data_IF_995579711098
#
_entry.id   IF_995579711098
#
_cell.length_a   1.000
_cell.length_b   1.000
_cell.length_c   1.000
_cell.angle_alpha   90.00
_cell.angle_beta   90.00
_cell.angle_gamma   90.00
#
_symmetry.space_group_name_H-M   'P 1'
#
loop_
_entity.id
_entity.type
_entity.pdbx_description
1 polymer ?
#
# COMPACT_ATOMS: atom_id res chain seq x y z
N UNK A 1 -7.72 -6.92 11.93
CA UNK A 1 -8.57 -5.84 12.93
C UNK A 1 -7.80 -4.12 12.65
N UNK A 2 -8.43 -3.35 12.48
CA UNK A 2 -7.69 -1.64 12.28
C UNK A 2 -7.58 -1.67 13.88
N UNK A 3 -6.26 -1.18 14.28
CA UNK A 3 -6.37 -0.79 15.67
C UNK A 3 -6.23 1.01 16.09
N UNK A 4 -7.54 0.76 16.54
CA UNK A 4 -8.28 2.11 16.84
C UNK A 4 -8.09 2.62 18.22
N UNK A 5 -7.62 3.48 18.64
CA UNK A 5 -7.38 4.13 19.76
C UNK A 5 -8.32 4.83 20.11
N UNK A 6 -9.24 4.66 21.30
CA UNK A 6 -10.72 5.61 21.71
C UNK A 6 -10.12 7.02 22.36
N UNK A 7 -10.30 8.01 22.29
CA UNK A 7 -10.20 9.37 23.12
C UNK A 7 -10.58 9.02 24.11
N UNK A 8 -9.53 8.16 25.07
CA UNK A 8 -9.82 8.21 26.37
C UNK A 8 -10.20 6.48 26.77
N UNK A 9 -10.12 5.60 26.02
CA UNK A 9 -10.25 4.48 26.56
C UNK A 9 -10.17 3.23 25.13
N UNK A 10 -9.46 1.94 26.22
CA UNK A 10 -9.33 0.84 25.09
C UNK A 10 -10.10 0.16 24.80
N UNK A 11 -10.74 0.28 23.54
CA UNK A 11 -11.84 -0.59 23.20
C UNK A 11 -12.25 -0.53 21.66
N UNK A 12 -12.03 -1.31 20.89
CA UNK A 12 -12.31 -1.18 19.19
C UNK A 12 -13.68 -1.52 18.82
N UNK A 13 -14.18 -1.23 18.32
CA UNK A 13 -15.81 -1.45 17.56
C UNK A 13 -15.38 -2.20 16.09
N UNK A 14 -16.39 -3.23 16.16
CA UNK A 14 -16.33 -3.96 15.20
C UNK A 14 -17.00 -2.50 13.59
N UNK A 15 -16.21 -3.45 11.85
CA UNK A 15 -15.49 -2.27 11.44
C UNK A 15 -16.72 -1.34 10.02
N UNK A 16 -18.21 -2.06 10.64
CA UNK A 16 -19.38 -1.83 9.75
C UNK A 16 -19.92 -0.38 9.23
N UNK A 17 -19.57 0.98 10.35
CA UNK A 17 -20.39 2.17 10.32
C UNK A 17 -18.96 3.20 10.78
N UNK A 18 -18.01 3.67 10.68
CA UNK A 18 -17.41 3.96 10.79
C UNK A 18 -17.13 5.43 9.88
N UNK A 19 -17.74 6.32 9.79
CA UNK A 19 -17.16 7.98 8.73
C UNK A 19 -15.83 8.45 9.43
N UNK A 20 -15.38 8.62 8.61
CA UNK A 20 -13.88 9.51 8.06
C UNK A 20 -14.70 10.86 8.39
N UNK A 21 -14.00 11.62 9.44
CA UNK A 21 -14.33 13.28 10.29
C UNK A 21 -13.60 13.80 9.74
N UNK A 22 -13.16 14.57 8.69
CA UNK A 22 -12.23 15.59 8.13
C UNK A 22 -12.13 16.08 6.86
N UNK A 23 -12.55 17.61 6.42
CA UNK A 23 -12.38 18.04 5.33
C UNK A 23 -11.13 18.42 4.84
N UNK A 24 -10.34 18.65 5.68
CA UNK A 24 -8.78 19.97 5.27
C UNK A 24 -7.57 17.94 4.94
N UNK A 25 -8.60 16.68 5.46
CA UNK A 25 -7.30 15.77 5.32
C UNK A 25 -7.33 15.44 3.51
N UNK A 26 -8.84 15.27 3.26
CA UNK A 26 -8.86 15.48 1.79
C UNK A 26 -7.91 15.80 0.81
N UNK A 27 -7.81 17.35 1.17
CA UNK A 27 -6.96 17.99 -0.06
C UNK A 27 -5.44 17.18 0.13
N UNK A 28 -5.24 17.29 1.59
CA UNK A 28 -3.75 16.71 1.85
C UNK A 28 -3.58 14.94 1.42
N UNK A 29 -4.45 14.03 1.27
CA UNK A 29 -4.35 13.23 0.84
C UNK A 29 -4.37 12.93 -0.70
N UNK A 30 -5.39 13.99 -0.76
CA UNK A 30 -5.00 14.35 -3.02
C UNK A 30 -4.01 14.90 -3.01
N UNK A 31 -3.27 15.73 -2.47
CA UNK A 31 -1.92 16.64 -3.23
C UNK A 31 -0.89 14.75 -2.86
N UNK A 32 -0.81 14.23 -1.73
CA UNK A 32 0.05 13.06 -1.67
C UNK A 32 0.15 12.02 -2.45
N UNK A 33 -1.50 11.46 -2.76
CA UNK A 33 -1.51 10.77 -4.12
C UNK A 33 -1.13 11.41 -5.33
N UNK A 34 -1.53 12.49 -5.39
CA UNK A 34 -0.60 13.08 -6.88
C UNK A 34 0.77 11.99 -7.59
N UNK A 35 1.47 12.33 -5.96
CA UNK A 35 2.86 11.84 -6.20
C UNK A 35 2.96 10.30 -5.98
N UNK A 36 2.08 9.79 -5.13
CA UNK A 36 2.61 8.53 -4.69
C UNK A 36 1.97 7.63 -5.87
N UNK A 37 0.84 8.15 -6.58
CA UNK A 37 0.20 7.02 -7.81
C UNK A 37 1.07 6.91 -8.85
N UNK A 38 2.28 7.79 -9.55
CA UNK A 38 2.49 7.37 -10.33
C UNK A 38 3.56 6.38 -10.27
N UNK A 39 4.46 6.40 -8.93
CA UNK A 39 5.01 5.44 -8.33
C UNK A 39 4.77 4.06 -7.96
N UNK A 40 3.73 4.05 -7.84
CA UNK A 40 2.94 2.62 -7.42
C UNK A 40 2.77 2.14 -8.73
N UNK A 41 1.95 2.81 -9.52
CA UNK A 41 1.55 2.04 -10.99
C UNK A 41 2.92 1.21 -11.68
N UNK A 42 4.38 2.08 -11.33
CA UNK A 42 5.55 1.96 -12.20
C UNK A 42 6.10 0.68 -10.99
N UNK A 43 5.46 0.17 -10.15
CA UNK A 43 6.23 -1.43 -9.75
C UNK A 43 6.06 -2.07 -10.65
N UNK A 44 6.87 -3.06 -10.66
CA UNK A 44 7.18 -4.92 -11.74
C UNK A 44 5.61 -5.48 -11.50
N UNK A 45 5.72 -5.49 -10.27
CA UNK A 45 4.59 -6.20 -9.66
C UNK A 45 3.29 -5.98 -9.73
N UNK A 46 2.73 -4.79 -10.51
CA UNK A 46 1.76 -3.67 -10.33
C UNK A 46 0.47 -4.46 -11.16
N UNK A 47 -0.63 -4.62 -10.62
CA UNK A 47 -1.58 -5.57 -11.93
C UNK A 47 -2.81 -4.19 -11.99
N UNK A 48 -2.97 -3.23 -13.16
CA UNK A 48 -4.05 -2.64 -13.17
C UNK A 48 -5.46 -3.40 -13.42
N UNK A 49 -5.75 -4.09 -13.88
CA UNK A 49 -7.08 -4.47 -14.33
C UNK A 49 -7.12 -5.91 -14.87
N UNK A 50 -8.25 -6.55 -15.23
CA UNK A 50 -8.27 -7.94 -15.44
C UNK A 50 -7.53 -8.30 -16.48
N UNK A 51 -7.59 -7.59 -17.65
CA UNK A 51 -7.09 -7.58 -19.01
C UNK A 51 -5.30 -7.48 -18.99
N UNK A 52 -5.05 -6.40 -18.12
CA UNK A 52 -3.57 -6.37 -17.82
C UNK A 52 -2.79 -7.46 -17.29
N UNK A 53 -3.93 -8.27 -16.12
CA UNK A 53 -3.60 -9.43 -15.92
C UNK A 53 -3.45 -11.13 -16.78
N UNK A 54 -4.42 -10.90 -17.38
CA UNK A 54 -4.31 -11.60 -18.73
C UNK A 54 -3.35 -11.63 -19.71
N UNK A 55 -2.62 -10.35 -20.71
CA UNK A 55 -1.82 -10.40 -20.86
C UNK A 55 -0.41 -10.46 -20.44
N UNK A 56 -0.35 -10.47 -19.05
CA UNK A 56 1.07 -10.84 -18.42
C UNK A 56 1.00 -12.14 -18.34
N UNK A 57 -0.38 -13.23 -18.25
CA UNK A 57 -0.04 -14.50 -18.08
C UNK A 57 0.03 -15.30 -19.44
N UNK A 58 -0.13 -14.24 -20.71
CA UNK A 58 0.19 -14.69 -21.94
C UNK A 58 1.41 -14.61 -22.15
N UNK A 59 1.68 -13.74 -22.01
CA UNK A 59 3.69 -12.95 -22.13
C UNK A 59 4.35 -14.36 -21.57
N UNK A 60 4.06 -14.61 -20.11
CA UNK A 60 4.50 -15.82 -19.35
C UNK A 60 4.72 -17.26 -20.25
N UNK A 61 3.59 -17.36 -20.81
CA UNK A 61 3.00 -18.49 -21.72
C UNK A 61 3.78 -18.82 -23.16
N UNK A 62 4.31 -17.51 -23.67
CA UNK A 62 4.86 -16.90 -24.65
C UNK A 62 6.25 -16.95 -24.35
N UNK A 63 7.16 -17.48 -23.33
CA UNK A 63 8.35 -17.49 -22.62
C UNK A 63 8.92 -18.93 -22.81
N UNK A 64 8.04 -20.25 -23.46
CA UNK A 64 7.97 -21.45 -23.36
C UNK A 64 7.72 -21.84 -22.24
N UNK A 65 7.46 -23.96 -22.25
CA UNK A 65 7.30 -24.60 -21.09
C UNK A 65 8.21 -23.63 -20.16
N UNK A 66 7.37 -24.06 -18.74
CA UNK A 66 8.11 -23.96 -17.65
C UNK A 66 9.41 -24.81 -16.93
N UNK A 67 10.24 -24.70 -16.77
CA UNK A 67 11.16 -25.93 -16.16
C UNK A 67 10.74 -26.76 -15.29
N UNK A 68 10.87 -28.36 -15.63
CA UNK A 68 10.40 -28.92 -14.23
C UNK A 68 10.54 -28.92 -13.18
N UNK A 69 9.72 -28.79 -11.94
CA UNK A 69 9.60 -28.66 -10.66
C UNK A 69 9.32 -27.20 -10.10
N UNK A 70 8.96 -26.58 -11.44
CA UNK A 70 7.97 -25.20 -11.45
C UNK A 70 6.83 -25.58 -10.35
N UNK A 71 6.64 -24.60 -9.42
CA UNK A 71 5.53 -23.88 -8.77
C UNK A 71 4.80 -23.14 -8.34
N UNK A 72 3.52 -23.01 -8.42
CA UNK A 72 2.69 -22.10 -8.48
C UNK A 72 2.51 -21.70 -7.03
N UNK A 73 2.72 -20.75 -6.48
CA UNK A 73 2.48 -20.37 -5.14
C UNK A 73 1.36 -19.03 -5.42
N UNK A 74 0.54 -19.14 -4.64
CA UNK A 74 -0.25 -17.91 -4.05
C UNK A 74 -0.57 -17.67 -2.61
N UNK A 75 -0.58 -16.37 -2.29
CA UNK A 75 -0.80 -15.83 -0.95
C UNK A 75 -1.42 -14.16 -0.45
N UNK A 76 -2.17 -14.74 0.09
CA UNK A 76 -2.93 -13.90 0.15
C UNK A 76 -2.72 -13.10 1.51
N UNK A 77 -3.10 -11.54 1.24
CA UNK A 77 -2.53 -10.32 2.24
C UNK A 77 -3.66 -9.87 2.97
N UNK A 78 -3.75 -9.98 4.32
CA UNK A 78 -5.53 -10.14 5.27
C UNK A 78 -5.08 -8.71 5.48
N UNK A 79 -6.13 -7.95 5.33
CA UNK A 79 -6.64 -6.59 5.86
C UNK A 79 -5.75 -5.72 5.64
N UNK A 80 -4.68 -5.44 4.58
CA UNK A 80 -3.68 -5.16 4.44
C UNK A 80 -3.62 -3.48 4.69
N UNK A 81 -4.78 -2.41 4.70
CA UNK A 81 -4.93 -1.43 5.15
C UNK A 81 -4.58 -0.93 6.78
N UNK A 82 -5.11 -1.70 7.28
CA UNK A 82 -5.29 -1.65 8.58
C UNK A 82 -3.91 -2.49 9.25
N UNK A 83 -2.88 -3.10 8.70
CA UNK A 83 -2.13 -4.10 9.08
C UNK A 83 -0.46 -3.63 9.04
N UNK A 84 -0.34 -2.72 7.46
CA UNK A 84 0.77 -2.62 6.91
C UNK A 84 1.20 -1.42 8.10
N UNK A 85 2.78 -1.91 8.52
CA UNK A 85 3.79 -1.68 9.26
C UNK A 85 3.98 0.12 8.88
N UNK A 86 3.80 0.81 9.71
CA UNK A 86 4.19 2.63 9.35
C UNK A 86 5.43 2.62 8.55
N UNK A 87 6.08 2.14 9.68
CA UNK A 87 7.82 2.60 9.39
C UNK A 87 7.97 1.93 7.38
N UNK A 88 7.57 0.33 7.88
CA UNK A 88 7.74 0.06 6.65
C UNK A 88 7.08 0.67 5.28
N UNK A 89 5.99 1.10 5.26
CA UNK A 89 5.40 1.79 4.62
C UNK A 89 5.86 3.41 4.26
N UNK A 90 6.16 4.34 5.59
CA UNK A 90 7.52 5.63 5.17
C UNK A 90 8.41 5.25 4.72
N UNK A 91 9.41 4.39 5.12
CA UNK A 91 10.38 3.47 4.20
C UNK A 91 10.06 3.48 2.87
N UNK A 92 9.45 2.67 2.23
CA UNK A 92 8.75 2.47 0.70
C UNK A 92 8.32 3.99 0.13
N UNK A 93 7.56 4.77 0.92
CA UNK A 93 7.32 5.91 0.17
C UNK A 93 8.53 7.00 -0.04
N UNK A 94 9.31 6.88 1.07
CA UNK A 94 10.92 7.56 0.65
C UNK A 94 11.50 7.18 -0.27
N UNK A 95 11.91 5.77 -0.24
CA UNK A 95 12.69 5.08 -1.38
C UNK A 95 12.06 5.48 -2.81
N UNK A 96 10.68 5.12 -2.97
CA UNK A 96 10.00 5.61 -4.21
C UNK A 96 9.84 6.92 -4.83
N UNK A 97 9.91 7.85 -3.88
CA UNK A 97 9.98 9.49 -4.22
C UNK A 97 11.43 10.08 -4.81
N UNK A 98 12.55 9.29 -3.50
CA UNK A 98 13.86 9.62 -3.70
C UNK A 98 14.44 8.95 -5.25
N UNK A 99 13.56 8.27 -5.84
CA UNK A 99 14.13 7.49 -7.28
C UNK A 99 13.18 8.78 -8.10
N UNK A 100 12.87 9.59 -7.71
CA UNK A 100 12.08 10.70 -8.63
C UNK A 100 13.20 11.48 -9.68
N UNK A 101 13.15 11.76 -10.76
CA UNK A 101 14.22 12.02 -11.89
C UNK A 101 14.44 14.11 -11.25
N UNK A 102 13.41 14.38 -10.58
CA UNK A 102 13.08 15.84 -10.11
C UNK A 102 12.38 15.65 -8.49
N UNK A 103 13.04 16.27 -8.03
CA UNK A 103 13.18 15.97 -6.12
C UNK A 103 12.21 17.17 -5.72
N UNK A 104 11.37 17.95 -6.53
CA UNK A 104 10.76 19.40 -6.38
C UNK A 104 9.26 18.66 -5.94
N UNK A 105 8.76 18.73 -4.92
CA UNK A 105 9.15 19.70 -3.77
C UNK A 105 9.68 18.32 -2.96
N UNK A 106 10.61 18.48 -1.93
CA UNK A 106 10.80 17.74 -1.55
C UNK A 106 10.44 16.63 -0.91
N UNK A 107 11.40 15.13 -0.64
CA UNK A 107 11.12 14.18 -0.17
C UNK A 107 10.39 14.10 0.99
N UNK A 108 11.62 14.39 2.03
CA UNK A 108 11.46 14.05 3.31
C UNK A 108 10.50 15.25 4.44
N UNK A 109 11.28 16.42 4.15
CA UNK A 109 9.96 17.36 4.26
C UNK A 109 9.14 18.47 4.15
N UNK A 110 8.48 17.67 3.39
CA UNK A 110 7.40 17.89 2.55
C UNK A 110 6.26 16.65 2.44
N UNK A 111 6.36 15.75 1.02
CA UNK A 111 5.55 14.71 1.21
C UNK A 111 6.03 13.53 2.06
N UNK A 112 6.89 13.42 2.65
CA UNK A 112 7.06 12.19 3.81
C UNK A 112 5.82 12.93 4.79
N UNK A 113 6.26 13.89 4.59
CA UNK A 113 6.34 15.04 6.38
C UNK A 113 4.16 14.88 5.86
N UNK A 114 3.91 14.96 4.78
CA UNK A 114 2.43 15.01 5.09
C UNK A 114 1.54 13.68 4.59
N UNK A 115 2.14 12.61 4.10
CA UNK A 115 1.94 11.17 4.16
C UNK A 115 2.06 11.05 6.11
N UNK A 116 2.87 10.92 6.96
CA UNK A 116 2.82 11.05 8.27
C UNK A 116 1.61 11.55 8.98
N UNK A 117 1.56 12.69 8.03
CA UNK A 117 -0.18 13.76 8.86
C UNK A 117 -0.76 12.72 8.57
N UNK A 118 -1.19 12.44 8.06
CA UNK A 118 -2.57 11.59 6.63
C UNK A 118 -2.76 10.36 7.37
N UNK A 119 -1.34 9.57 8.02
CA UNK A 119 -1.55 8.40 8.92
C UNK A 119 -1.80 8.88 10.24
N UNK A 120 -1.11 10.30 10.94
CA UNK A 120 -1.20 10.29 12.55
C UNK A 120 -2.30 11.12 12.91
N UNK A 121 -3.51 11.32 11.60
CA UNK A 121 -4.61 12.01 11.59
C UNK A 121 -6.00 11.91 11.21
N UNK A 122 -5.82 10.37 11.85
CA UNK A 122 -6.69 9.21 11.10
C UNK A 122 -8.06 9.63 11.76
N UNK A 123 -9.09 10.34 12.02
CA UNK A 123 -10.19 10.41 12.63
C UNK A 123 -11.36 9.67 12.07
N UNK A 124 -12.21 8.96 12.96
CA UNK A 124 -13.01 8.36 12.70
C UNK A 124 -14.06 8.70 13.62
N UNK A 125 -15.07 8.61 13.23
CA UNK A 125 -16.31 8.90 14.37
C UNK A 125 -17.30 7.38 14.08
N UNK A 126 -18.03 6.88 15.17
CA UNK A 126 -19.41 5.73 15.20
C UNK A 126 -19.99 5.96 16.34
N UNK A 127 -20.92 6.61 15.83
CA UNK A 127 -21.84 6.99 16.92
C UNK A 127 -21.72 8.57 17.38
N UNK A 128 -21.47 8.65 18.70
CA UNK A 128 -21.40 9.67 19.01
C UNK A 128 -19.33 9.73 19.76
N UNK A 129 -18.73 8.42 19.58
CA UNK A 129 -17.33 8.53 19.84
C UNK A 129 -16.70 8.85 19.21
N UNK A 130 -15.60 9.47 19.42
CA UNK A 130 -14.28 9.44 17.87
C UNK A 130 -12.78 8.34 18.56
N UNK A 131 -12.45 7.85 17.26
CA UNK A 131 -11.86 6.98 17.34
C UNK A 131 -10.63 7.81 16.32
N UNK A 132 -9.15 7.48 17.10
CA UNK A 132 -8.17 7.89 15.74
C UNK A 132 -7.63 6.27 15.66
N UNK A 133 -6.90 6.31 14.30
CA UNK A 133 -6.10 4.57 13.69
C UNK A 133 -4.69 5.09 14.06
N UNK A 134 -4.68 4.25 15.00
CA UNK A 134 -2.62 4.89 15.54
C UNK A 134 -1.88 3.71 14.72
N UNK A 135 -2.13 2.98 13.65
CA UNK A 135 -1.41 1.99 13.16
C UNK A 135 -2.31 1.16 12.20
N UNK A 136 -1.24 1.37 10.83
CA UNK A 136 -2.12 0.75 8.94
C UNK A 136 -2.03 2.30 8.64
N UNK A 137 -2.80 2.23 7.16
CA UNK A 137 -3.38 3.17 7.07
C UNK A 137 -5.10 3.16 6.87
N UNK A 138 -5.96 4.17 7.04
CA UNK A 138 -7.12 4.01 6.93
C UNK A 138 -8.05 3.92 4.92
N UNK A 139 -8.96 3.09 5.50
CA UNK A 139 -9.76 2.94 4.12
C UNK A 139 -10.32 4.60 3.87
N UNK A 140 -10.22 5.20 2.50
CA UNK A 140 -11.12 6.09 1.83
C UNK A 140 -10.07 7.54 1.45
N UNK A 141 -8.79 7.58 2.00
CA UNK A 141 -8.09 8.67 1.93
C UNK A 141 -7.58 8.36 0.46
N UNK A 142 -7.53 9.70 -0.19
CA UNK A 142 -7.30 9.33 -1.82
C UNK A 142 -5.77 8.40 -1.69
N UNK A 143 -4.93 8.65 -1.04
CA UNK A 143 -3.55 7.94 -1.05
C UNK A 143 -3.64 6.77 -0.72
N UNK A 144 -4.09 6.44 0.03
CA UNK A 144 -4.23 5.46 0.54
C UNK A 144 -3.65 3.93 0.04
N UNK A 145 -4.80 3.83 -1.47
CA UNK A 145 -4.14 2.26 -1.91
C UNK A 145 -2.59 2.89 -2.73
N UNK A 146 -2.14 3.67 -2.94
CA UNK A 146 -0.56 4.07 -3.85
C UNK A 146 0.14 3.80 -2.45
N UNK A 147 -0.21 4.26 -1.34
CA UNK A 147 0.54 4.08 -0.22
C UNK A 147 0.90 2.63 0.57
N UNK A 148 -0.59 1.78 0.15
CA UNK A 148 -0.48 0.05 0.23
C UNK A 148 0.42 -0.50 -0.56
N UNK A 149 0.16 0.17 -1.61
CA UNK A 149 0.85 -0.68 -3.03
C UNK A 149 2.78 -0.51 -2.73
N UNK A 150 2.77 0.68 -2.81
CA UNK A 150 4.60 1.35 -2.61
C UNK A 150 4.91 0.03 -1.27
N UNK A 151 4.01 0.03 -0.19
CA UNK A 151 4.71 -0.60 1.13
C UNK A 151 4.99 -2.33 0.72
N UNK A 152 3.55 -2.89 -0.02
CA UNK A 152 3.83 -3.99 -0.88
C UNK A 152 4.90 -4.33 -1.73
N UNK A 153 4.98 -3.68 -2.23
CA UNK A 153 6.62 -3.26 -3.54
C UNK A 153 7.43 -3.60 -2.48
N UNK A 154 8.00 -3.12 -1.57
CA UNK A 154 8.79 -3.96 -0.81
C UNK A 154 8.98 -4.83 0.00
N UNK A 155 7.83 -5.71 -0.04
CA UNK A 155 7.47 -7.02 0.62
C UNK A 155 7.63 -7.93 -0.81
N UNK A 156 7.19 -7.56 -1.97
CA UNK A 156 7.80 -7.96 -3.11
C UNK A 156 8.72 -8.22 -3.38
N UNK A 157 9.44 -7.33 -3.95
CA UNK A 157 11.11 -7.25 -3.59
C UNK A 157 12.02 -7.91 -2.61
N UNK A 158 11.51 -8.06 -1.91
CA UNK A 158 12.33 -8.81 -0.50
C UNK A 158 11.92 -10.24 -0.58
N UNK A 159 10.87 -10.67 -1.10
CA UNK A 159 9.87 -12.15 -1.52
C UNK A 159 10.97 -12.25 -3.14
N UNK A 160 11.23 -11.38 -3.68
CA UNK A 160 11.95 -12.50 -5.28
C UNK A 160 13.67 -12.66 -4.69
N UNK A 161 13.81 -11.37 -3.50
CA UNK A 161 15.60 -11.80 -3.63
C UNK A 161 15.50 -12.77 -2.90
N UNK A 162 14.66 -13.35 -1.98
CA UNK A 162 15.19 -14.67 -1.04
C UNK A 162 14.92 -15.94 -1.94
N UNK A 163 14.07 -16.04 -2.72
CA UNK A 163 13.57 -17.20 -3.88
C UNK A 163 15.20 -17.12 -4.81
N UNK A 164 15.54 -16.07 -5.41
CA UNK A 164 17.13 -16.04 -6.21
C UNK A 164 17.44 -16.29 -5.21
N UNK A 165 17.76 -16.28 -3.71
CA UNK A 165 19.18 -16.70 -3.34
C UNK A 165 19.16 -18.30 -2.80
N UNK A 166 17.79 -18.68 -2.98
CA UNK A 166 17.40 -19.63 -2.05
C UNK A 166 17.43 -20.92 -3.29
N UNK A 167 18.01 -20.32 -4.56
CA UNK A 167 18.45 -21.27 -6.02
C UNK A 167 16.79 -21.09 -6.29
N UNK A 168 15.63 -20.65 -6.25
CA UNK A 168 14.53 -20.56 -7.09
C UNK A 168 14.33 -19.79 -7.57
N UNK A 169 14.34 -19.43 -9.19
CA UNK A 169 13.60 -18.40 -9.68
C UNK A 169 12.15 -18.19 -10.06
N UNK A 170 11.81 -17.04 -9.70
CA UNK A 170 9.99 -16.72 -9.70
C UNK A 170 9.53 -14.90 -10.44
N UNK A 171 8.92 -15.34 -10.49
CA UNK A 171 8.12 -14.02 -11.18
C UNK A 171 7.00 -13.81 -9.94
N UNK A 172 6.89 -12.65 -9.16
CA UNK A 172 5.80 -12.47 -8.30
C UNK A 172 5.03 -11.10 -9.24
N UNK A 173 3.34 -11.45 -8.98
CA UNK A 173 2.39 -10.62 -9.34
C UNK A 173 1.85 -9.93 -8.04
N UNK A 174 1.62 -8.80 -8.10
CA UNK A 174 1.00 -8.16 -6.82
C UNK A 174 -0.43 -7.26 -7.69
N UNK A 175 -1.77 -7.89 -7.27
CA UNK A 175 -3.03 -7.65 -7.49
C UNK A 175 -3.20 -6.35 -6.46
N UNK A 176 -3.59 -5.47 -6.53
CA UNK A 176 -3.87 -4.05 -5.51
C UNK A 176 -5.48 -4.21 -6.05
N UNK A 177 -6.37 -3.70 -4.69
CA UNK A 177 -7.51 -4.09 -4.87
C UNK A 177 -7.62 -2.26 -5.34
N UNK A 178 -7.47 -1.68 -6.58
CA UNK A 178 -8.46 -0.45 -7.14
C UNK A 178 -9.71 -0.99 -7.23
N UNK A 179 -10.34 -0.39 -6.63
CA UNK A 179 -12.05 -0.18 -6.68
C UNK A 179 -12.03 0.65 -7.85
#
# INVERSE_FOLDING_TARGET
>A
MSKFEKFGSTLCPEIENIVPVTPPRENLSAFTDFYLKPLSQALPSFIKDTAHLLQKISELNDTGPFPDGTLLVSWHVVAIFPNIDNDLGLLAVTQALNSRPNQFPSTESCIVEAVKICLAHNNSSFGKEHYLQIHGTAMGPKNACSYADLAIGIIDERAKLNLIYGGVTGTIFSISGHR
#
